data_IF_148718678910
#
_entry.id   IF_148718678910
#
_cell.length_a   1.000
_cell.length_b   1.000
_cell.length_c   1.000
_cell.angle_alpha   90.00
_cell.angle_beta   90.00
_cell.angle_gamma   90.00
#
_symmetry.space_group_name_H-M   'P 1'
#
loop_
_entity.id
_entity.type
_entity.pdbx_description
1 polymer ?
#
# COMPACT_ATOMS: atom_id res chain seq x y z
N UNK A 1 -3.69 11.89 -3.74
CA UNK A 1 -3.30 10.73 -4.59
C UNK A 1 -1.48 10.18 -3.64
N UNK A 2 -1.69 9.25 -3.11
CA UNK A 2 0.06 9.33 -2.84
C UNK A 2 0.88 8.32 -3.75
N UNK A 3 1.59 9.28 -3.94
CA UNK A 3 2.66 8.70 -5.43
C UNK A 3 4.06 9.46 -4.69
N UNK A 4 4.99 8.47 -5.50
CA UNK A 4 6.22 8.63 -5.05
C UNK A 4 7.05 7.31 -5.60
N UNK A 5 8.23 7.95 -6.25
CA UNK A 5 9.00 6.72 -6.94
C UNK A 5 9.49 5.71 -6.27
N UNK A 6 9.23 5.55 -4.78
CA UNK A 6 9.64 4.50 -4.40
C UNK A 6 8.62 3.19 -3.99
N UNK A 7 7.29 3.63 -4.18
CA UNK A 7 6.46 3.10 -4.40
C UNK A 7 6.32 1.90 -5.89
N UNK A 8 6.56 2.78 -6.65
CA UNK A 8 6.59 2.31 -7.70
C UNK A 8 7.87 1.14 -8.20
N UNK A 9 8.81 1.65 -7.47
CA UNK A 9 9.60 0.53 -8.26
C UNK A 9 9.75 -0.66 -6.70
N UNK A 10 9.19 -0.68 -5.67
CA UNK A 10 8.52 -1.84 -4.79
C UNK A 10 7.86 -2.39 -5.37
N UNK A 11 6.54 -2.04 -6.08
CA UNK A 11 5.56 -2.40 -6.92
C UNK A 11 6.19 -3.58 -8.07
N UNK A 12 7.21 -3.39 -8.32
CA UNK A 12 8.02 -3.41 -9.92
C UNK A 12 8.95 -4.95 -9.66
N UNK A 13 9.30 -4.78 -8.23
CA UNK A 13 10.02 -6.34 -7.92
C UNK A 13 9.41 -6.97 -6.91
N UNK A 14 8.24 -7.11 -6.51
CA UNK A 14 7.71 -7.49 -5.64
C UNK A 14 6.39 -8.15 -6.16
N UNK A 15 6.11 -9.63 -5.87
CA UNK A 15 5.22 -10.66 -6.18
C UNK A 15 4.11 -10.66 -5.14
N UNK A 16 3.25 -9.59 -5.72
CA UNK A 16 1.96 -9.87 -4.70
C UNK A 16 1.13 -10.85 -4.70
N UNK A 17 1.41 -11.52 -5.64
CA UNK A 17 0.30 -13.05 -5.63
C UNK A 17 0.89 -13.64 -4.80
N UNK A 18 2.35 -13.97 -4.35
CA UNK A 18 2.79 -14.70 -3.28
C UNK A 18 2.14 -14.15 -1.73
N UNK A 19 2.17 -15.30 -0.95
CA UNK A 19 2.36 -14.34 0.10
C UNK A 19 3.40 -13.73 0.66
N UNK A 20 4.70 -14.27 0.52
CA UNK A 20 6.13 -13.86 0.90
C UNK A 20 5.67 -12.01 0.36
N UNK A 21 5.29 -11.87 -0.81
CA UNK A 21 5.98 -10.69 -1.44
C UNK A 21 4.53 -9.39 -0.94
N UNK A 22 2.84 -10.37 -0.55
CA UNK A 22 2.08 -9.66 0.22
C UNK A 22 2.38 -8.75 1.32
N UNK A 23 3.10 -10.22 2.25
CA UNK A 23 3.63 -9.33 3.57
C UNK A 23 4.92 -8.43 3.69
N UNK A 24 5.70 -8.57 2.78
CA UNK A 24 6.91 -7.19 2.43
C UNK A 24 5.98 -5.92 2.22
N UNK A 25 4.97 -6.43 1.16
CA UNK A 25 4.10 -4.80 0.47
C UNK A 25 3.51 -4.51 2.00
N UNK A 26 2.94 -5.14 3.11
CA UNK A 26 2.22 -4.82 4.25
C UNK A 26 3.11 -3.94 4.61
N UNK A 27 4.23 -4.91 5.37
CA UNK A 27 5.38 -4.30 5.94
C UNK A 27 6.31 -2.68 5.11
N UNK A 28 6.19 -2.33 4.13
CA UNK A 28 7.16 -1.80 3.05
C UNK A 28 5.51 -0.16 3.64
N UNK A 29 4.39 -0.77 3.31
CA UNK A 29 3.40 0.57 3.73
C UNK A 29 3.23 0.84 5.19
N UNK A 30 3.35 -0.17 5.72
CA UNK A 30 4.10 0.62 7.76
C UNK A 30 5.30 1.30 7.94
N UNK A 31 5.91 0.70 7.46
CA UNK A 31 7.62 1.11 7.74
C UNK A 31 7.54 2.45 7.06
N UNK A 32 6.94 2.68 6.00
CA UNK A 32 7.51 3.74 5.30
C UNK A 32 6.21 5.01 5.87
N UNK A 33 5.03 4.61 6.41
CA UNK A 33 4.32 5.60 6.92
C UNK A 33 3.33 5.75 6.21
N UNK A 34 3.19 4.95 5.18
CA UNK A 34 1.88 5.40 4.26
C UNK A 34 0.64 4.92 4.79
N UNK A 35 0.56 3.80 5.75
CA UNK A 35 -0.98 3.98 6.24
C UNK A 35 -1.31 4.97 6.85
N UNK A 36 -0.75 6.00 7.88
CA UNK A 36 -0.71 7.08 8.40
C UNK A 36 -1.27 7.94 7.38
N UNK A 37 -0.76 8.12 6.22
CA UNK A 37 -0.95 9.10 5.67
C UNK A 37 -2.14 8.99 4.41
N UNK A 38 -2.54 7.64 4.84
CA UNK A 38 -3.86 7.21 3.84
C UNK A 38 -4.79 7.60 5.00
N UNK A 39 -4.46 7.55 6.44
CA UNK A 39 -5.78 8.22 7.57
C UNK A 39 -5.67 9.74 7.53
N UNK A 40 -4.67 10.40 7.32
CA UNK A 40 -4.11 11.81 7.01
C UNK A 40 -5.01 12.59 5.83
N UNK A 41 -5.32 11.20 4.60
CA UNK A 41 -6.70 11.78 3.37
C UNK A 41 -7.62 11.55 3.75
N UNK A 42 -8.21 10.92 4.85
CA UNK A 42 -9.73 10.53 5.15
C UNK A 42 -10.18 9.55 5.03
N UNK A 43 -8.75 8.14 4.42
CA UNK A 43 -9.00 6.72 4.11
C UNK A 43 -9.72 6.26 5.16
N UNK A 44 -10.70 5.63 5.22
CA UNK A 44 -11.22 4.88 6.93
C UNK A 44 -11.10 3.14 6.45
N UNK A 45 -11.29 2.71 7.97
CA UNK A 45 -11.17 0.82 7.94
C UNK A 45 -12.39 0.55 6.60
N UNK A 46 -12.08 0.04 5.80
CA UNK A 46 -13.21 -0.72 4.72
C UNK A 46 -13.30 -0.02 3.13
N UNK A 47 -12.29 1.27 3.23
CA UNK A 47 -12.10 1.23 2.21
C UNK A 47 -11.09 1.06 1.25
N UNK A 48 -11.67 1.09 0.01
CA UNK A 48 -11.03 0.47 -0.99
C UNK A 48 -9.95 2.22 -1.56
N UNK A 49 -8.77 1.08 -1.13
CA UNK A 49 -7.74 2.47 -1.73
C UNK A 49 -7.23 1.72 -3.10
N UNK A 50 -7.10 2.42 -3.81
CA UNK A 50 -5.87 2.44 -5.24
C UNK A 50 -4.99 3.02 -5.45
N UNK A 51 -4.08 2.48 -5.97
CA UNK A 51 -2.80 3.00 -6.07
C UNK A 51 -2.32 1.95 -7.40
N UNK A 52 -1.35 2.87 -8.17
CA UNK A 52 -0.72 1.96 -9.31
C UNK A 52 -0.97 1.08 -9.74
N UNK A 53 -2.37 0.77 -10.25
CA UNK A 53 -3.11 -0.38 -10.78
C UNK A 53 -4.18 -0.99 -10.23
N UNK A 54 -3.06 -1.09 -8.44
CA UNK A 54 -3.96 -2.01 -7.37
C UNK A 54 -5.08 -1.42 -7.03
N UNK A 55 -5.65 -2.38 -6.36
CA UNK A 55 -6.97 -1.94 -5.32
C UNK A 55 -6.75 -2.96 -4.26
N UNK A 56 -6.89 -2.54 -3.32
CA UNK A 56 -7.57 -3.06 -2.15
C UNK A 56 -8.29 -2.47 -1.03
N UNK A 57 -8.38 -3.22 -0.09
CA UNK A 57 -9.55 -2.78 0.97
C UNK A 57 -8.53 -2.47 2.35
N UNK A 58 -8.75 -1.41 3.16
CA UNK A 58 -7.54 -0.98 3.85
C UNK A 58 -8.44 -1.31 4.93
N UNK A 59 -7.69 -2.19 5.96
CA UNK A 59 -7.80 -2.79 7.33
C UNK A 59 -6.73 -1.94 8.15
N UNK A 60 -6.74 -2.01 9.27
CA UNK A 60 -5.79 -1.74 10.44
C UNK A 60 -5.04 -2.68 11.18
#
# INVERSE_FOLDING_TARGET
VVEGPRIERMLGYTNLESEKGFIFFQNFMRDNGILEKLEELGIQEGDTVRMYGLHFDYYK
#
